data_IF_453246732774
#
_entry.id   IF_453246732774
#
_cell.length_a   1.000
_cell.length_b   1.000
_cell.length_c   1.000
_cell.angle_alpha   90.00
_cell.angle_beta   90.00
_cell.angle_gamma   90.00
#
_symmetry.space_group_name_H-M   'P 1'
#
loop_
_entity.id
_entity.type
_entity.pdbx_description
1 polymer ?
#
# COMPACT_ATOMS: atom_id res chain seq x y z
N UNK A 1 -6.02 -15.47 31.09
CA UNK A 1 -6.55 -15.21 30.22
C UNK A 1 -7.80 -14.21 30.62
N UNK A 2 -8.45 -14.51 31.32
CA UNK A 2 -9.55 -13.96 32.13
C UNK A 2 -9.85 -12.81 32.03
N UNK A 3 -9.46 -12.31 32.76
CA UNK A 3 -8.74 -10.71 33.02
C UNK A 3 -9.06 -10.19 31.92
N UNK A 4 -7.49 -10.48 31.03
CA UNK A 4 -7.38 -10.07 29.80
C UNK A 4 -7.95 -10.29 28.76
N UNK A 5 -8.57 -11.37 28.92
CA UNK A 5 -9.82 -11.47 27.27
C UNK A 5 -11.11 -10.89 27.97
N UNK A 6 -11.60 -10.22 29.22
CA UNK A 6 -12.40 -9.35 29.05
C UNK A 6 -12.45 -8.32 28.99
N UNK A 7 -10.77 -7.48 29.36
CA UNK A 7 -10.51 -6.38 28.55
C UNK A 7 -10.54 -5.85 26.96
N UNK A 8 -10.76 -7.36 26.42
CA UNK A 8 -10.93 -6.96 24.61
C UNK A 8 -11.90 -7.50 24.43
N UNK A 9 -12.49 -7.66 25.70
CA UNK A 9 -14.40 -7.76 24.81
C UNK A 9 -15.01 -6.62 25.10
N UNK A 10 -14.58 -5.66 24.22
CA UNK A 10 -15.30 -4.13 24.67
C UNK A 10 -15.79 -4.15 22.81
N UNK A 11 -17.11 -3.55 22.99
CA UNK A 11 -17.85 -2.97 21.71
C UNK A 11 -17.15 -2.49 20.69
N UNK A 12 -16.74 -2.17 19.30
CA UNK A 12 -16.04 -1.75 18.48
C UNK A 12 -16.20 -0.33 18.60
N UNK A 13 -17.33 -0.16 18.73
CA UNK A 13 -17.65 1.52 19.14
C UNK A 13 -17.00 2.35 20.13
N UNK A 14 -16.35 1.36 21.32
CA UNK A 14 -15.89 1.57 21.96
C UNK A 14 -13.86 1.90 21.91
N UNK A 15 -13.75 0.99 21.03
CA UNK A 15 -12.25 0.56 20.88
C UNK A 15 -11.79 1.54 19.47
N UNK A 16 -12.87 1.80 18.43
CA UNK A 16 -12.53 2.15 17.70
C UNK A 16 -11.87 1.31 16.11
N UNK A 17 -11.45 1.64 15.36
CA UNK A 17 -11.03 0.64 14.06
C UNK A 17 -9.84 0.56 14.69
N UNK A 18 -9.39 -1.02 14.40
CA UNK A 18 -8.36 -2.16 14.16
C UNK A 18 -7.10 -0.82 13.64
N UNK A 19 -6.25 -0.95 14.86
CA UNK A 19 -4.79 -0.20 14.52
C UNK A 19 -4.02 -0.60 12.88
N UNK A 20 -3.90 0.01 12.19
CA UNK A 20 -3.58 -0.05 10.86
C UNK A 20 -1.54 -0.63 10.64
N UNK A 21 -1.29 -0.01 11.99
CA UNK A 21 0.11 0.00 11.77
C UNK A 21 0.56 -1.23 12.08
N UNK A 22 -0.06 -2.72 12.39
CA UNK A 22 0.40 -3.89 12.49
C UNK A 22 -0.08 -4.18 11.01
N UNK A 23 -0.47 -3.47 10.23
CA UNK A 23 -0.89 -4.29 8.38
C UNK A 23 0.46 -3.24 7.68
N UNK A 24 1.04 -2.82 8.56
CA UNK A 24 2.16 -1.68 8.02
C UNK A 24 3.20 -2.87 7.01
N UNK A 25 3.71 -2.53 5.89
CA UNK A 25 5.25 -3.12 5.55
C UNK A 25 6.26 -2.79 6.88
N UNK A 26 6.87 -4.01 6.91
CA UNK A 26 8.02 -3.78 8.13
C UNK A 26 9.13 -2.51 7.91
N UNK A 27 9.65 -2.27 6.37
CA UNK A 27 10.15 -1.65 6.65
C UNK A 27 9.69 0.37 6.32
N UNK A 28 8.26 0.17 6.34
CA UNK A 28 7.90 1.59 7.12
C UNK A 28 7.04 1.86 8.31
N UNK A 29 7.34 0.13 9.07
CA UNK A 29 6.90 0.27 10.16
C UNK A 29 7.70 1.01 11.18
N UNK A 30 9.42 0.24 10.38
CA UNK A 30 11.02 0.26 11.08
C UNK A 30 11.04 1.82 10.88
N UNK A 31 11.25 2.71 10.17
CA UNK A 31 11.23 3.81 9.71
C UNK A 31 10.15 4.76 9.96
N UNK A 32 8.84 4.33 10.86
CA UNK A 32 7.63 4.93 10.91
C UNK A 32 8.24 6.74 11.50
N UNK A 33 7.64 7.92 11.39
CA UNK A 33 7.90 9.32 11.72
C UNK A 33 9.37 9.46 11.46
N UNK A 34 10.18 8.56 10.47
CA UNK A 34 11.90 8.70 10.90
C UNK A 34 12.07 9.02 9.12
N UNK A 35 11.51 9.60 8.25
CA UNK A 35 11.66 10.18 7.27
C UNK A 35 11.86 11.07 6.87
N UNK A 36 13.29 11.35 5.40
CA UNK A 36 13.68 12.36 5.31
C UNK A 36 13.14 12.75 4.29
N UNK A 37 12.76 12.30 3.61
CA UNK A 37 12.12 13.06 2.05
C UNK A 37 11.46 11.75 1.09
N UNK A 38 10.58 12.32 0.46
CA UNK A 38 9.74 11.59 -1.04
C UNK A 38 9.82 12.23 -2.01
N UNK A 39 10.14 11.43 -3.12
CA UNK A 39 10.26 11.88 -4.47
C UNK A 39 9.05 11.49 -5.36
N UNK A 40 8.53 11.86 -6.86
CA UNK A 40 8.06 11.43 -7.42
C UNK A 40 8.47 11.32 -8.52
N UNK A 41 8.94 10.07 -8.87
CA UNK A 41 9.62 10.00 -10.10
C UNK A 41 9.06 10.10 -11.16
N UNK A 42 7.33 8.95 -11.51
CA UNK A 42 6.09 9.36 -12.45
C UNK A 42 5.18 9.15 -12.10
N UNK A 43 4.05 9.94 -12.77
CA UNK A 43 2.39 9.70 -12.32
C UNK A 43 2.61 8.11 -11.37
N UNK A 44 1.70 7.72 -10.33
CA UNK A 44 1.51 7.20 -9.83
C UNK A 44 2.89 6.21 -9.21
N UNK A 45 4.04 6.37 -8.91
CA UNK A 45 5.09 6.01 -8.60
C UNK A 45 5.87 6.84 -7.53
N UNK A 46 5.54 6.53 -6.35
CA UNK A 46 6.59 7.44 -5.27
C UNK A 46 7.75 7.05 -4.66
N UNK A 47 8.59 7.37 -4.59
CA UNK A 47 9.90 7.01 -2.97
C UNK A 47 9.82 7.56 -2.66
N UNK A 48 9.74 7.30 -1.45
CA UNK A 48 10.51 7.55 0.46
C UNK A 48 11.35 6.99 0.93
N UNK A 49 12.46 8.08 1.24
CA UNK A 49 13.48 7.96 2.29
C UNK A 49 13.83 7.98 3.46
N UNK A 50 13.92 7.17 3.78
CA UNK A 50 13.99 7.17 5.61
C UNK A 50 15.51 7.91 6.03
N UNK A 51 15.67 8.35 6.95
CA UNK A 51 16.75 8.60 7.92
C UNK A 51 17.55 7.64 7.65
N UNK A 52 17.45 6.57 7.94
CA UNK A 52 18.16 5.30 8.07
C UNK A 52 18.77 4.80 6.39
N UNK A 53 18.64 5.78 5.18
CA UNK A 53 18.53 5.74 4.10
C UNK A 53 17.93 4.38 3.06
N UNK A 54 17.11 4.16 3.80
CA UNK A 54 16.27 2.30 3.39
C UNK A 54 15.04 3.25 2.17
N UNK A 55 15.32 2.77 1.39
CA UNK A 55 13.66 3.64 0.74
C UNK A 55 12.86 2.49 0.95
N UNK A 56 11.44 2.79 0.58
CA UNK A 56 10.15 2.50 0.12
C UNK A 56 9.45 2.67 -1.02
N UNK A 57 9.40 2.03 -2.30
CA UNK A 57 8.80 2.82 -3.22
C UNK A 57 7.15 2.28 -3.28
N UNK A 58 6.45 3.14 -4.25
CA UNK A 58 4.65 2.86 -4.00
C UNK A 58 4.39 3.12 -5.45
N UNK A 59 3.60 2.05 -5.79
CA UNK A 59 3.33 2.01 -6.62
C UNK A 59 2.09 2.17 -6.82
N UNK A 60 0.60 2.72 -7.60
CA UNK A 60 -0.46 3.44 -7.62
C UNK A 60 -1.23 2.76 -8.87
N UNK A 61 -2.18 1.69 -8.71
CA UNK A 61 -3.07 1.36 -9.65
C UNK A 61 -4.02 2.19 -9.59
N UNK A 62 -4.62 2.85 -10.76
CA UNK A 62 -5.89 3.52 -10.89
C UNK A 62 -6.93 2.09 -10.54
N UNK A 63 -7.56 2.18 -9.54
CA UNK A 63 -9.12 1.40 -9.69
C UNK A 63 -10.36 1.70 -9.46
N UNK A 64 -11.81 0.69 -9.93
CA UNK A 64 -12.77 1.44 -9.70
C UNK A 64 -13.13 0.88 -8.20
N UNK A 65 -14.36 1.67 -7.56
CA UNK A 65 -14.97 1.54 -6.42
C UNK A 65 -15.05 -0.03 -6.23
N UNK A 66 -15.87 -0.03 -7.40
CA UNK A 66 -16.74 -1.41 -7.39
C UNK A 66 -15.38 -2.09 -7.92
N UNK A 67 -15.32 -3.24 -7.74
CA UNK A 67 -14.68 -4.28 -8.04
C UNK A 67 -15.39 -5.56 -8.05
N UNK A 68 -14.44 -6.83 -8.83
CA UNK A 68 -15.45 -8.41 -8.30
C UNK A 68 -13.94 -8.54 -7.52
N UNK A 69 -14.29 -10.00 -7.37
CA UNK A 69 -13.55 -10.94 -6.25
C UNK A 69 -12.02 -11.46 -7.12
N UNK A 70 -12.40 -11.76 -7.91
CA UNK A 70 -11.55 -12.42 -9.12
C UNK A 70 -10.37 -11.17 -9.59
N UNK A 71 -10.88 -9.90 -9.75
CA UNK A 71 -10.21 -8.58 -10.40
C UNK A 71 -9.47 -8.28 -8.93
N UNK A 72 -10.07 -8.38 -7.41
CA UNK A 72 -9.22 -8.30 -6.66
C UNK A 72 -8.33 -9.10 -6.00
N UNK A 73 -8.15 -10.68 -6.54
CA UNK A 73 -7.81 -11.16 -6.09
C UNK A 73 -6.40 -11.22 -7.12
N UNK A 74 -6.16 -10.84 -8.57
CA UNK A 74 -5.20 -10.82 -9.21
C UNK A 74 -4.44 -9.86 -8.68
N UNK A 75 -5.23 -8.30 -8.51
CA UNK A 75 -4.14 -7.47 -7.87
C UNK A 75 -3.70 -7.83 -6.85
N UNK A 76 -4.63 -8.53 -5.50
CA UNK A 76 -3.82 -9.36 -4.49
C UNK A 76 -2.61 -9.88 -4.83
N UNK A 77 -2.40 -10.62 -5.91
CA UNK A 77 -1.62 -11.86 -6.36
C UNK A 77 0.13 -10.98 -6.95
N UNK A 78 -0.27 -9.91 -7.47
CA UNK A 78 0.78 -9.09 -7.82
C UNK A 78 1.69 -8.78 -6.65
N UNK A 79 0.55 -7.98 -5.29
CA UNK A 79 1.10 -7.62 -4.31
C UNK A 79 2.11 -8.58 -3.29
N UNK A 80 1.60 -10.00 -3.55
CA UNK A 80 1.91 -11.13 -3.24
C UNK A 80 3.99 -11.22 -3.98
N UNK A 81 3.92 -10.96 -5.23
CA UNK A 81 5.10 -10.73 -6.15
C UNK A 81 5.60 -9.96 -5.94
N UNK A 82 5.17 -8.88 -6.07
CA UNK A 82 6.46 -7.93 -6.31
C UNK A 82 6.37 -7.12 -5.02
N UNK A 83 5.59 -7.17 -4.42
CA UNK A 83 4.97 -6.26 -2.79
C UNK A 83 5.16 -6.60 -1.63
N UNK A 84 5.91 -7.90 -1.41
CA UNK A 84 6.05 -8.02 -0.14
C UNK A 84 4.76 -8.42 0.72
N UNK A 85 3.38 -9.10 -0.09
CA UNK A 85 2.44 -8.46 0.10
C UNK A 85 1.77 -7.61 0.81
N UNK A 86 2.13 -6.67 0.70
CA UNK A 86 1.44 -5.68 1.85
C UNK A 86 0.83 -4.25 0.51
N UNK A 87 -0.58 -4.06 0.55
CA UNK A 87 -1.35 -3.07 -0.12
C UNK A 87 -2.19 -2.12 0.74
N UNK A 88 -2.17 -1.22 -0.27
CA UNK A 88 -2.99 -0.29 0.49
C UNK A 88 -4.49 0.47 -0.44
N UNK A 89 -5.48 0.57 0.08
CA UNK A 89 -6.32 1.65 -0.46
C UNK A 89 -6.46 3.28 -0.22
N UNK A 90 -5.72 3.84 -1.10
CA UNK A 90 -5.82 5.44 -0.99
C UNK A 90 -7.21 6.04 -1.05
N UNK A 91 -7.45 6.98 -0.38
CA UNK A 91 -8.65 7.77 -0.45
C UNK A 91 -9.03 8.05 -1.66
N UNK A 92 -8.63 7.77 -2.76
CA UNK A 92 -8.67 8.14 -4.09
C UNK A 92 -9.12 7.09 -4.65
N UNK A 93 -9.27 5.94 -3.72
CA UNK A 93 -10.22 4.81 -4.57
C UNK A 93 -9.27 3.90 -5.17
N UNK A 94 -8.15 4.16 -4.92
CA UNK A 94 -7.10 3.23 -5.90
C UNK A 94 -5.85 2.27 -5.32
N UNK A 95 -5.17 0.99 -5.70
CA UNK A 95 -4.13 0.05 -4.70
C UNK A 95 -3.44 0.71 -4.69
N UNK A 96 -2.35 0.92 -3.69
CA UNK A 96 -1.24 1.46 -3.70
C UNK A 96 -0.19 -0.11 -3.08
N UNK A 97 0.86 -0.13 -3.95
CA UNK A 97 1.72 -1.26 -3.28
C UNK A 97 3.25 -0.81 -2.92
N UNK A 98 3.76 -1.27 -2.47
CA UNK A 98 4.66 -1.25 -1.31
C UNK A 98 6.20 -2.05 -1.97
N UNK A 99 6.31 -1.32 -1.79
CA UNK A 99 7.90 -2.34 -2.84
C UNK A 99 8.99 -1.40 -2.34
N UNK A 100 10.06 -2.85 -1.99
CA UNK A 100 10.90 -2.71 -0.78
C UNK A 100 12.05 -2.62 -2.54
N UNK A 101 11.84 -3.59 -3.08
CA UNK A 101 12.83 -3.76 -3.97
C UNK A 101 12.76 -3.27 -5.21
N UNK A 102 13.21 -1.97 -5.57
CA UNK A 102 13.49 -0.87 -6.84
C UNK A 102 13.46 -1.73 -8.10
N UNK A 103 14.08 -2.77 -8.43
CA UNK A 103 13.99 -3.72 -9.39
C UNK A 103 12.45 -4.27 -9.67
N UNK A 104 12.12 -4.03 -8.68
CA UNK A 104 10.24 -5.12 -8.99
C UNK A 104 9.58 -3.94 -9.51
N UNK A 105 9.94 -2.35 -9.24
CA UNK A 105 8.93 -1.58 -9.97
C UNK A 105 8.30 -1.62 -11.17
N UNK A 106 9.81 -1.21 -12.21
CA UNK A 106 9.20 -1.69 -13.34
C UNK A 106 8.15 -2.83 -14.17
N UNK A 107 8.96 -4.00 -13.60
CA UNK A 107 8.04 -5.51 -13.75
C UNK A 107 6.53 -5.34 -13.14
N UNK A 108 6.09 -4.48 -11.78
CA UNK A 108 5.02 -4.34 -11.45
C UNK A 108 4.12 -3.40 -12.45
N UNK A 109 4.71 -2.53 -12.50
CA UNK A 109 3.80 -1.23 -13.57
C UNK A 109 3.20 -2.22 -14.89
N UNK A 110 4.42 -3.03 -15.30
CA UNK A 110 3.81 -3.69 -16.67
C UNK A 110 3.16 -4.87 -16.43
N UNK A 111 2.92 -5.13 -15.00
CA UNK A 111 1.95 -6.17 -14.90
C UNK A 111 0.65 -5.50 -14.93
N UNK A 112 0.53 -4.33 -13.93
CA UNK A 112 -0.33 -3.73 -13.75
C UNK A 112 -1.37 -3.36 -14.86
N UNK A 113 -0.42 -2.64 -16.05
CA UNK A 113 -1.12 -2.45 -17.14
C UNK A 113 -1.30 -3.75 -18.09
N UNK A 114 -0.57 -4.59 -17.76
CA UNK A 114 -1.18 -6.12 -18.69
C UNK A 114 -2.48 -6.66 -17.85
N UNK A 115 -2.82 -6.49 -16.94
CA UNK A 115 -4.20 -6.39 -16.13
C UNK A 115 -5.46 -5.37 -16.68
N UNK A 116 -4.88 -4.56 -17.46
CA UNK A 116 -5.99 -3.13 -17.90
C UNK A 116 -5.95 -2.57 -16.90
N UNK A 117 -5.31 -2.37 -15.79
CA UNK A 117 -5.39 -0.85 -15.01
C UNK A 117 -4.30 0.05 -14.89
N UNK A 118 -4.23 1.29 -15.05
CA UNK A 118 -3.51 2.23 -15.13
C UNK A 118 -2.84 2.61 -14.18
N UNK A 119 -1.50 3.00 -13.98
CA UNK A 119 -0.99 3.32 -12.59
C UNK A 119 -0.61 5.21 -12.78
N UNK A 120 -1.10 5.74 -11.80
CA UNK A 120 -1.36 7.00 -11.61
C UNK A 120 -2.63 6.98 -10.12
N UNK A 121 -2.59 8.49 -10.23
CA UNK A 121 -3.51 9.30 -8.74
C UNK A 121 -2.34 9.17 -7.75
N UNK A 122 -1.22 9.89 -8.28
CA UNK A 122 -0.23 10.81 -6.83
C UNK A 122 -0.58 12.09 -7.36
N UNK A 123 0.24 12.98 -7.17
CA UNK A 123 0.33 14.40 -7.17
C UNK A 123 0.44 14.49 -8.37
N UNK A 124 -0.18 15.39 -8.71
CA UNK A 124 -0.09 16.12 -10.43
C UNK A 124 -0.75 14.97 -11.89
N UNK A 125 -1.28 14.31 -11.46
CA UNK A 125 -1.87 12.94 -12.20
C UNK A 125 -3.97 13.34 -11.68
N UNK A 126 -4.17 12.60 -12.62
CA UNK A 126 -5.44 12.69 -12.92
C UNK A 126 -5.89 11.38 -11.71
N UNK A 127 -6.90 11.46 -11.24
CA UNK A 127 -7.66 10.69 -10.05
C UNK A 127 -8.63 10.19 -10.89
N UNK A 128 -8.46 8.79 -10.80
CA UNK A 128 -8.93 7.54 -11.10
C UNK A 128 -9.92 6.74 -10.47
#
# INVERSE_FOLDING_TARGET
>A
MGEKAKKQMRAPIETGAPDGFQYMHPTMRKNFGQWKYHEHPRPGVLVHVANSGEEIWTVRAGTQRILDVFTLRTLCDLGDEYADGYVRFTIRSNIEYMVKDKAKVEPLIAAIEKEGFIVGGTKNSVAM
#
